data_IF_030309227394
#
_entry.id   IF_030309227394
#
_cell.length_a   1.000
_cell.length_b   1.000
_cell.length_c   1.000
_cell.angle_alpha   90.00
_cell.angle_beta   90.00
_cell.angle_gamma   90.00
#
_symmetry.space_group_name_H-M   'P 1'
#
loop_
_entity.id
_entity.type
_entity.pdbx_description
1 polymer ?
#
# COMPACT_ATOMS: atom_id res chain seq x y z
N UNK A 1 -61.62 -34.29 1.70
CA UNK A 1 -60.94 -33.39 2.66
C UNK A 1 -59.59 -32.96 1.96
N UNK A 2 -59.02 -31.47 2.53
CA UNK A 2 -58.26 -30.79 0.87
C UNK A 2 -56.75 -31.44 1.27
N UNK A 3 -56.46 -31.38 0.04
CA UNK A 3 -55.03 -31.33 -0.34
C UNK A 3 -54.07 -29.55 0.13
N UNK A 4 -53.89 -29.79 1.21
CA UNK A 4 -52.82 -28.45 1.44
C UNK A 4 -52.13 -28.95 2.70
N UNK A 5 -50.87 -29.59 1.84
CA UNK A 5 -49.43 -29.54 2.54
C UNK A 5 -48.15 -29.36 1.60
N UNK A 6 -48.43 -29.06 0.50
CA UNK A 6 -47.03 -28.57 -0.05
C UNK A 6 -46.88 -26.82 -0.22
N UNK A 7 -47.10 -26.44 0.48
CA UNK A 7 -46.74 -24.83 0.36
C UNK A 7 -45.41 -23.98 1.39
N UNK A 8 -45.14 -25.11 2.14
CA UNK A 8 -44.36 -24.43 3.52
C UNK A 8 -42.93 -24.10 2.90
N UNK A 9 -41.88 -25.04 1.88
CA UNK A 9 -40.69 -25.10 2.00
C UNK A 9 -40.37 -23.87 0.78
N UNK A 10 -41.10 -23.64 -0.17
CA UNK A 10 -40.75 -22.54 -0.98
C UNK A 10 -41.09 -21.18 -0.31
N UNK A 11 -41.38 -20.76 0.81
CA UNK A 11 -40.99 -19.65 1.20
C UNK A 11 -39.86 -19.23 2.06
N UNK A 12 -39.31 -20.01 2.56
CA UNK A 12 -37.87 -20.22 3.41
C UNK A 12 -36.44 -20.20 2.86
N UNK A 13 -36.78 -20.08 1.37
CA UNK A 13 -35.53 -20.13 0.39
C UNK A 13 -35.06 -18.77 -0.34
N UNK A 14 -36.54 -18.00 -0.52
CA UNK A 14 -36.30 -16.83 -0.78
C UNK A 14 -35.24 -15.85 -0.05
N UNK A 15 -35.11 -15.80 1.14
CA UNK A 15 -33.97 -15.07 1.63
C UNK A 15 -32.47 -15.09 1.51
N UNK A 16 -32.34 -16.12 1.07
CA UNK A 16 -30.40 -16.87 0.82
C UNK A 16 -30.40 -16.74 -0.37
N UNK A 17 -31.37 -16.78 -1.09
CA UNK A 17 -31.05 -16.50 -2.59
C UNK A 17 -30.45 -14.93 -2.89
N UNK A 18 -31.42 -13.95 -2.44
CA UNK A 18 -30.74 -12.50 -2.21
C UNK A 18 -29.51 -12.42 -1.45
N UNK A 19 -29.50 -12.96 -0.22
CA UNK A 19 -27.79 -13.09 0.10
C UNK A 19 -26.57 -13.68 -0.33
N UNK A 20 -26.91 -14.16 -0.77
CA UNK A 20 -25.97 -15.58 -2.25
C UNK A 20 -25.92 -14.62 -3.53
N UNK A 21 -26.74 -14.03 -3.93
CA UNK A 21 -26.38 -12.98 -5.06
C UNK A 21 -25.75 -11.48 -4.51
N UNK A 22 -25.61 -11.31 -3.78
CA UNK A 22 -25.42 -9.79 -2.84
C UNK A 22 -23.93 -10.50 -2.36
N UNK A 23 -23.31 -11.31 -2.29
CA UNK A 23 -22.14 -11.70 -1.78
C UNK A 23 -21.67 -13.01 -2.29
N UNK A 24 -21.51 -12.66 -4.55
CA UNK A 24 -20.74 -13.79 -4.49
C UNK A 24 -19.62 -14.16 -4.22
N UNK A 25 -19.02 -13.30 -3.28
CA UNK A 25 -17.36 -13.38 -3.02
C UNK A 25 -17.40 -14.40 -1.90
N UNK A 26 -18.42 -14.12 -1.12
CA UNK A 26 -18.39 -15.22 0.04
C UNK A 26 -18.70 -16.49 -0.06
N UNK A 27 -19.87 -16.65 -1.09
CA UNK A 27 -19.88 -18.37 -1.92
C UNK A 27 -18.23 -18.62 -2.07
N UNK A 28 -17.81 -18.12 -2.98
CA UNK A 28 -16.34 -18.31 -3.81
C UNK A 28 -15.69 -18.90 -2.67
N UNK A 29 -15.51 -17.97 -1.21
CA UNK A 29 -14.44 -18.05 0.14
C UNK A 29 -14.69 -19.17 0.69
N UNK A 30 -16.09 -19.63 0.90
CA UNK A 30 -16.49 -20.98 2.11
C UNK A 30 -15.88 -22.38 1.68
N UNK A 31 -15.69 -22.10 0.23
CA UNK A 31 -15.39 -23.60 -0.44
C UNK A 31 -14.01 -23.61 -0.29
N UNK A 32 -12.54 -22.86 -0.37
CA UNK A 32 -11.54 -22.15 -0.15
C UNK A 32 -10.67 -23.18 1.60
N UNK A 33 -11.74 -23.03 2.60
CA UNK A 33 -11.75 -24.02 3.49
C UNK A 33 -9.76 -23.10 4.23
N UNK A 34 -9.61 -21.94 4.74
CA UNK A 34 -8.75 -21.26 4.98
C UNK A 34 -8.39 -20.85 7.07
N UNK A 35 -8.19 -21.35 7.39
CA UNK A 35 -8.55 -20.91 8.64
C UNK A 35 -7.61 -19.87 9.25
N UNK A 36 -7.76 -18.62 9.67
CA UNK A 36 -7.22 -17.21 9.89
C UNK A 36 -7.65 -16.53 11.13
N UNK A 37 -6.74 -16.03 12.04
CA UNK A 37 -7.20 -15.53 13.38
C UNK A 37 -8.38 -13.99 13.14
N UNK A 38 -8.41 -13.61 12.11
CA UNK A 38 -9.02 -12.34 11.40
C UNK A 38 -10.59 -12.92 10.81
N UNK A 39 -11.70 -12.71 11.61
CA UNK A 39 -13.21 -12.48 11.20
C UNK A 39 -13.11 -12.25 9.77
N UNK A 40 -12.65 -11.19 9.16
CA UNK A 40 -12.89 -10.97 7.44
C UNK A 40 -11.32 -10.42 6.97
N UNK A 41 -10.38 -11.52 6.75
CA UNK A 41 -9.41 -11.10 6.28
C UNK A 41 -8.98 -10.06 5.05
N UNK A 42 -8.53 -9.07 5.22
CA UNK A 42 -8.20 -8.01 3.62
C UNK A 42 -7.08 -8.69 2.86
N UNK A 43 -6.02 -9.04 3.54
CA UNK A 43 -4.95 -9.83 2.76
C UNK A 43 -5.11 -11.16 2.75
N UNK A 44 -5.06 -12.01 1.86
CA UNK A 44 -4.27 -13.35 1.95
C UNK A 44 -2.28 -13.23 2.01
N UNK A 45 -2.06 -13.18 3.33
CA UNK A 45 -0.84 -13.22 3.73
C UNK A 45 -0.24 -14.30 3.07
N UNK A 46 -0.45 -15.02 2.55
CA UNK A 46 0.18 -16.28 2.40
C UNK A 46 1.51 -15.48 1.11
N UNK A 47 0.99 -14.93 0.39
CA UNK A 47 1.87 -14.68 -0.98
C UNK A 47 2.56 -13.35 -0.31
N UNK A 48 2.21 -12.52 0.23
CA UNK A 48 3.40 -11.80 1.24
C UNK A 48 4.40 -12.55 1.61
N UNK A 49 4.22 -13.70 2.74
CA UNK A 49 5.19 -14.37 3.22
C UNK A 49 6.32 -14.97 2.37
N UNK A 50 5.70 -15.80 1.39
CA UNK A 50 6.41 -16.61 0.62
C UNK A 50 7.57 -15.60 -0.35
N UNK A 51 6.74 -13.84 -0.95
CA UNK A 51 7.91 -13.00 -0.97
C UNK A 51 8.83 -12.67 0.05
N UNK A 52 8.47 -12.67 0.88
CA UNK A 52 9.67 -12.57 2.74
C UNK A 52 10.41 -13.32 2.23
N UNK A 53 10.25 -14.62 2.30
CA UNK A 53 10.48 -15.89 2.41
C UNK A 53 11.72 -16.35 1.32
N UNK A 54 11.48 -15.68 0.33
CA UNK A 54 12.08 -16.00 -1.33
C UNK A 54 13.22 -14.37 -1.12
N UNK A 55 13.31 -13.84 -0.66
CA UNK A 55 13.49 -12.41 -1.13
C UNK A 55 15.02 -12.75 -0.38
N UNK A 56 15.98 -11.77 -1.20
CA UNK A 56 17.33 -11.98 -1.30
C UNK A 56 18.11 -10.45 -0.47
N UNK A 57 16.64 -9.86 0.13
CA UNK A 57 17.02 -8.71 0.33
C UNK A 57 17.13 -8.56 2.30
N UNK A 58 17.81 -7.72 2.56
CA UNK A 58 18.29 -7.77 4.30
C UNK A 58 17.74 -6.15 4.78
N UNK A 59 17.38 -6.41 5.84
CA UNK A 59 16.96 -5.21 6.61
C UNK A 59 17.89 -4.12 6.57
N UNK A 60 18.22 -2.77 5.97
CA UNK A 60 19.14 -2.22 6.13
C UNK A 60 19.93 -1.77 7.38
N UNK A 61 18.89 -1.68 8.44
CA UNK A 61 19.09 -0.92 9.80
C UNK A 61 20.00 -2.67 10.14
N UNK A 62 21.23 -1.98 10.96
CA UNK A 62 22.37 -3.07 11.93
C UNK A 62 21.71 -2.79 13.34
N UNK A 63 21.16 -1.38 13.75
CA UNK A 63 20.70 -1.60 15.11
C UNK A 63 19.64 -0.19 15.19
N UNK A 64 18.65 -0.60 16.18
CA UNK A 64 17.79 0.49 16.47
C UNK A 64 17.80 0.96 17.89
N UNK A 65 17.38 1.99 17.89
CA UNK A 65 17.14 1.72 19.49
C UNK A 65 16.12 1.66 19.84
N UNK A 66 15.26 2.25 21.53
CA UNK A 66 14.26 1.08 22.13
C UNK A 66 13.11 1.43 21.07
N UNK A 67 13.24 2.90 20.70
CA UNK A 67 11.56 3.71 20.00
C UNK A 67 11.72 2.84 18.49
N UNK A 68 12.66 1.93 17.99
CA UNK A 68 12.12 1.92 16.36
C UNK A 68 13.29 2.73 15.64
N UNK A 69 14.02 3.65 16.33
CA UNK A 69 14.70 4.05 15.35
C UNK A 69 16.00 3.54 14.88
N UNK A 70 16.81 4.20 13.50
CA UNK A 70 18.08 3.58 12.97
C UNK A 70 18.54 4.52 14.00
N UNK A 71 19.76 3.63 14.37
CA UNK A 71 20.88 4.13 15.05
C UNK A 71 21.86 3.95 14.50
N UNK A 72 22.32 3.20 13.59
CA UNK A 72 23.09 2.28 13.02
C UNK A 72 22.55 1.64 11.56
N UNK A 73 23.35 2.00 10.63
CA UNK A 73 22.63 1.23 9.14
C UNK A 73 24.13 0.46 8.69
N UNK A 74 23.63 -0.55 7.83
CA UNK A 74 24.35 -1.30 7.15
C UNK A 74 25.28 -0.77 6.06
N UNK A 75 26.58 -0.74 5.81
CA UNK A 75 27.43 0.14 5.05
C UNK A 75 26.91 -0.78 3.44
N UNK A 76 26.10 -1.87 3.34
CA UNK A 76 25.55 -2.35 2.21
C UNK A 76 24.42 -1.63 1.90
N UNK A 77 23.76 -0.59 2.53
CA UNK A 77 22.35 0.14 2.36
C UNK A 77 23.09 1.19 1.25
N UNK A 78 22.94 1.03 0.25
CA UNK A 78 22.87 1.95 -1.00
C UNK A 78 22.15 2.06 -2.22
N UNK A 79 22.33 3.40 -2.67
CA UNK A 79 21.13 3.52 -3.17
C UNK A 79 20.68 2.27 -5.10
N UNK A 80 20.18 1.80 -5.43
CA UNK A 80 20.15 1.30 -6.86
C UNK A 80 20.35 2.72 -7.80
N UNK A 81 21.29 2.25 -8.66
CA UNK A 81 21.32 2.92 -10.11
C UNK A 81 20.14 3.22 -10.79
N UNK A 82 19.95 4.54 -10.86
CA UNK A 82 19.00 5.66 -11.88
C UNK A 82 18.27 4.70 -11.34
N UNK A 83 17.40 4.41 -9.87
CA UNK A 83 16.40 4.44 -9.13
C UNK A 83 15.57 5.85 -8.44
N UNK A 84 14.43 6.08 -8.48
CA UNK A 84 14.07 6.83 -7.64
C UNK A 84 12.90 6.72 -6.62
N UNK A 85 13.20 7.03 -5.29
CA UNK A 85 12.96 6.76 -3.89
C UNK A 85 11.45 7.44 -4.02
N UNK A 86 10.41 6.43 -3.01
CA UNK A 86 9.21 7.06 -2.52
C UNK A 86 9.10 6.51 -1.38
N UNK A 87 8.83 7.50 -0.16
CA UNK A 87 8.52 7.36 1.24
C UNK A 87 7.05 7.98 1.62
N UNK A 88 6.66 7.25 2.42
CA UNK A 88 5.28 7.76 3.47
C UNK A 88 5.68 7.99 5.05
N UNK A 89 5.05 8.57 5.62
CA UNK A 89 5.33 8.72 6.88
C UNK A 89 3.76 8.62 7.41
N UNK A 90 3.25 7.80 8.01
CA UNK A 90 2.04 7.55 8.67
C UNK A 90 2.11 7.49 10.31
N UNK A 91 1.78 8.77 10.80
CA UNK A 91 1.29 9.21 12.25
C UNK A 91 0.01 8.65 12.35
N UNK A 92 0.00 8.39 13.44
CA UNK A 92 -0.79 7.83 14.27
C UNK A 92 -1.64 9.08 14.66
N UNK A 93 -2.97 9.36 15.30
CA UNK A 93 -3.99 10.40 15.85
C UNK A 93 -2.91 10.64 17.19
N UNK A 94 -2.96 9.19 17.59
CA UNK A 94 -2.48 9.53 19.30
C UNK A 94 -1.02 9.99 19.39
N UNK A 95 -0.14 9.68 18.22
CA UNK A 95 0.79 10.08 18.47
C UNK A 95 1.92 9.22 18.96
N UNK A 96 1.31 7.93 19.52
CA UNK A 96 1.74 6.70 20.17
C UNK A 96 2.70 5.74 19.05
N UNK A 97 2.52 5.74 17.88
CA UNK A 97 3.25 4.82 16.97
C UNK A 97 3.38 6.07 15.50
N UNK A 98 4.27 5.45 14.90
CA UNK A 98 4.51 6.04 13.52
C UNK A 98 5.11 5.12 12.37
N UNK A 99 4.42 4.75 11.14
CA UNK A 99 4.89 4.18 10.37
C UNK A 99 5.94 4.78 9.71
N UNK A 100 6.84 4.25 8.86
CA UNK A 100 8.49 4.59 7.69
C UNK A 100 8.52 3.84 7.29
N UNK A 101 7.86 4.31 5.78
CA UNK A 101 8.11 3.21 4.85
C UNK A 101 8.94 3.99 3.50
N UNK A 102 9.88 3.53 2.67
CA UNK A 102 10.09 3.47 1.58
C UNK A 102 10.96 2.72 0.93
N UNK A 103 10.55 2.97 -0.78
CA UNK A 103 10.74 1.67 -1.59
C UNK A 103 11.52 2.87 -2.62
N UNK A 104 11.67 1.98 -4.11
CA UNK A 104 12.03 1.98 -5.21
C UNK A 104 11.27 1.13 -6.59
N UNK A 105 11.34 1.91 -7.31
CA UNK A 105 11.02 0.40 -8.76
C UNK A 105 12.33 0.12 -9.60
N UNK A 106 11.99 -1.28 -9.30
CA UNK A 106 13.21 -1.82 -9.61
C UNK A 106 13.00 -2.20 -11.17
N UNK A 107 12.78 -1.18 -12.04
CA UNK A 107 13.10 -1.22 -13.63
C UNK A 107 13.11 -2.95 -14.47
N UNK A 108 14.47 -3.52 -14.13
CA UNK A 108 14.77 -4.71 -14.16
C UNK A 108 14.28 -5.66 -14.30
N UNK A 109 13.69 -6.03 -12.65
CA UNK A 109 12.80 -7.00 -12.88
C UNK A 109 11.04 -6.41 -12.35
N UNK A 110 11.10 -5.65 -13.00
CA UNK A 110 9.36 -4.66 -13.00
C UNK A 110 8.91 -5.08 -11.50
N UNK A 111 9.34 -4.82 -10.44
CA UNK A 111 9.10 -4.84 -9.39
C UNK A 111 8.71 -3.94 -8.32
N UNK A 112 8.22 -3.31 -7.44
CA UNK A 112 8.22 -2.37 -6.22
C UNK A 112 8.69 -2.96 -5.35
N UNK A 113 9.82 -2.49 -4.51
CA UNK A 113 10.99 -2.71 -3.88
C UNK A 113 10.36 -2.03 -2.80
N UNK A 114 10.47 -2.25 -1.39
CA UNK A 114 10.55 -1.75 -0.21
C UNK A 114 11.36 -2.15 0.46
N UNK A 115 12.38 -0.67 0.54
CA UNK A 115 13.69 -0.89 0.83
C UNK A 115 14.09 -0.64 2.65
N UNK A 116 12.96 -0.14 3.15
CA UNK A 116 12.96 0.02 4.82
C UNK A 116 11.59 0.20 4.89
N UNK A 117 10.63 -0.25 6.29
CA UNK A 117 9.59 -0.55 6.33
C UNK A 117 9.54 -0.91 7.96
N UNK A 118 9.59 0.66 8.63
CA UNK A 118 9.66 0.71 10.05
C UNK A 118 8.71 1.27 10.77
N UNK A 119 8.47 0.60 12.40
CA UNK A 119 7.57 1.39 13.03
C UNK A 119 8.56 2.33 14.21
N UNK A 120 8.13 3.12 14.91
CA UNK A 120 8.67 3.94 15.65
C UNK A 120 7.46 4.13 16.90
N UNK A 121 7.42 3.87 18.05
CA UNK A 121 6.71 4.02 19.16
C UNK A 121 7.37 4.68 20.25
N UNK A 122 6.40 5.57 21.06
CA UNK A 122 6.43 6.51 21.90
C UNK A 122 6.77 5.47 22.86
N UNK A 123 7.85 5.91 24.17
CA UNK A 123 7.53 5.15 25.31
C UNK A 123 6.67 6.22 26.46
N UNK A 124 6.38 5.52 27.57
CA UNK A 124 5.98 6.29 28.29
C UNK A 124 6.81 7.30 29.24
N UNK A 125 7.97 7.56 29.02
CA UNK A 125 9.20 8.84 28.97
C UNK A 125 9.09 9.48 27.88
N UNK A 126 9.06 8.89 26.75
CA UNK A 126 9.48 10.21 25.37
C UNK A 126 8.27 9.66 24.37
N UNK A 127 7.90 10.75 23.57
CA UNK A 127 7.48 11.06 22.69
C UNK A 127 7.91 10.61 21.31
N UNK A 128 7.31 10.81 20.16
CA UNK A 128 7.88 10.29 19.10
C UNK A 128 8.51 12.24 18.36
N UNK A 129 9.91 12.11 18.29
CA UNK A 129 10.35 12.86 17.28
C UNK A 129 9.95 13.13 15.88
N UNK A 130 9.58 13.81 15.71
CA UNK A 130 9.17 13.53 14.43
C UNK A 130 10.60 13.92 13.12
N UNK A 131 11.38 14.91 13.87
CA UNK A 131 12.62 15.29 13.58
C UNK A 131 13.67 14.90 13.10
N UNK A 132 13.52 13.35 13.93
CA UNK A 132 14.41 11.96 14.01
C UNK A 132 14.14 11.11 12.50
N UNK A 133 12.47 11.16 12.23
CA UNK A 133 11.80 10.79 10.90
C UNK A 133 12.48 11.44 9.71
N UNK A 134 12.31 12.51 9.94
CA UNK A 134 13.06 13.72 8.84
C UNK A 134 14.78 13.67 8.44
N UNK A 135 15.36 12.97 9.51
CA UNK A 135 16.67 12.84 9.66
C UNK A 135 17.32 11.46 8.99
N UNK A 136 15.93 10.86 8.76
CA UNK A 136 16.46 9.49 7.84
C UNK A 136 16.19 9.73 6.84
N UNK A 137 15.64 10.20 6.24
CA UNK A 137 15.43 10.96 4.93
C UNK A 137 16.18 12.24 4.53
N UNK A 138 17.27 13.00 5.45
CA UNK A 138 17.82 14.00 4.91
C UNK A 138 19.21 12.56 5.17
N UNK A 139 19.45 11.84 5.96
CA UNK A 139 20.53 10.54 5.00
C UNK A 139 20.35 9.92 4.37
N UNK A 140 19.37 9.48 3.84
CA UNK A 140 19.09 8.61 2.53
C UNK A 140 19.39 9.99 1.62
N UNK A 141 19.28 11.13 1.68
CA UNK A 141 19.78 12.13 0.42
C UNK A 141 21.05 12.20 0.41
N UNK A 142 21.89 12.20 1.83
CA UNK A 142 23.44 12.21 1.93
C UNK A 142 23.90 11.09 1.12
N UNK A 143 22.96 10.04 1.08
CA UNK A 143 24.09 8.38 0.70
C UNK A 143 23.92 8.83 -0.57
N UNK A 144 23.07 9.43 -1.09
CA UNK A 144 22.92 9.21 -2.92
C UNK A 144 21.49 9.32 -3.16
N UNK A 145 20.78 8.78 -2.67
CA UNK A 145 19.33 8.49 -2.66
C UNK A 145 18.55 9.74 -3.50
N UNK A 146 17.98 9.55 -4.76
CA UNK A 146 17.20 10.26 -5.38
C UNK A 146 15.61 10.12 -4.98
N UNK A 147 15.41 10.96 -4.28
CA UNK A 147 13.91 10.94 -3.71
C UNK A 147 13.39 12.06 -4.17
N UNK A 148 11.75 11.19 -4.68
CA UNK A 148 10.92 11.94 -5.84
C UNK A 148 9.33 12.25 -5.27
N UNK A 149 9.51 11.96 -4.25
CA UNK A 149 7.91 12.42 -3.34
C UNK A 149 8.66 11.19 -1.61
N UNK A 150 8.56 12.37 -0.77
CA UNK A 150 7.49 12.18 0.83
C UNK A 150 6.36 12.85 1.08
N UNK A 151 5.38 11.12 1.10
CA UNK A 151 4.30 11.80 1.49
C UNK A 151 3.59 11.57 3.27
N UNK A 152 2.92 12.23 3.87
CA UNK A 152 2.59 11.90 4.78
C UNK A 152 1.10 11.89 5.47
N UNK A 153 0.49 11.20 5.90
CA UNK A 153 -0.62 11.47 6.82
C UNK A 153 -1.07 11.81 7.70
N UNK A 154 -2.65 12.79 7.98
CA UNK A 154 -2.35 13.46 9.16
C UNK A 154 -2.20 14.77 9.06
N UNK A 155 -2.83 16.06 9.86
CA UNK A 155 -2.49 16.66 10.00
C UNK A 155 -1.64 17.40 10.62
N UNK A 156 -0.90 16.90 11.28
CA UNK A 156 0.32 16.96 12.30
C UNK A 156 1.39 16.91 11.31
N UNK A 157 1.35 16.41 9.84
CA UNK A 157 2.47 16.41 9.42
C UNK A 157 2.88 17.87 8.29
N UNK A 158 2.05 18.94 8.94
CA UNK A 158 2.11 19.73 7.93
C UNK A 158 3.50 20.63 7.77
N UNK A 159 3.88 20.19 9.29
CA UNK A 159 5.40 21.12 9.47
C UNK A 159 6.29 20.33 8.91
N UNK A 160 6.73 19.35 9.08
CA UNK A 160 7.49 17.85 8.47
C UNK A 160 7.70 18.20 6.76
N UNK A 161 6.26 18.63 6.56
CA UNK A 161 6.41 18.61 4.91
C UNK A 161 6.89 20.08 4.25
N UNK A 162 6.57 21.21 4.90
CA UNK A 162 7.25 22.71 4.99
C UNK A 162 8.43 22.21 5.36
N UNK A 163 9.25 21.97 5.84
CA UNK A 163 10.65 21.55 6.47
C UNK A 163 11.18 20.90 4.79
N UNK A 164 10.73 19.67 4.60
CA UNK A 164 11.14 19.07 3.58
C UNK A 164 11.09 19.99 2.05
N UNK A 165 10.10 20.54 1.68
CA UNK A 165 9.71 21.63 1.23
C UNK A 165 11.08 22.78 0.74
N UNK A 166 11.03 23.74 1.69
CA UNK A 166 12.11 24.05 1.96
C UNK A 166 13.87 23.93 1.80
N UNK A 167 13.92 22.37 2.04
CA UNK A 167 15.17 21.97 1.73
C UNK A 167 15.14 20.96 0.33
N UNK A 168 14.07 21.83 -0.40
CA UNK A 168 14.16 21.00 -2.00
C UNK A 168 13.80 19.80 -2.07
N UNK A 169 13.00 18.99 -0.79
CA UNK A 169 12.51 17.39 -1.03
C UNK A 169 10.91 17.89 -1.21
N UNK A 170 10.43 16.79 -2.54
CA UNK A 170 8.85 17.08 -3.10
C UNK A 170 7.89 16.51 -1.83
N UNK A 171 7.46 16.87 -0.55
CA UNK A 171 6.33 16.60 0.14
C UNK A 171 4.82 16.51 -0.06
N UNK A 172 4.33 15.73 -0.14
CA UNK A 172 3.15 15.88 0.10
C UNK A 172 1.97 14.56 1.01
N UNK A 173 0.42 15.28 0.97
CA UNK A 173 -0.15 14.85 1.88
C UNK A 173 -1.14 13.40 1.34
N UNK A 174 -0.89 12.49 1.77
CA UNK A 174 -1.73 11.07 1.23
C UNK A 174 -2.07 10.53 2.29
N UNK A 175 -3.81 10.35 2.73
CA UNK A 175 -4.51 9.71 3.37
C UNK A 175 -4.64 8.68 3.23
N UNK A 176 -4.11 7.40 3.98
CA UNK A 176 -4.23 5.88 4.17
C UNK A 176 -5.77 5.68 4.44
N UNK A 177 -6.43 6.02 5.68
CA UNK A 177 -7.38 6.01 6.47
C UNK A 177 -9.07 6.13 5.46
N UNK A 178 -8.57 7.36 4.51
CA UNK A 178 -9.81 7.96 3.98
C UNK A 178 -9.97 7.30 2.68
N UNK A 179 -8.98 6.52 1.76
CA UNK A 179 -9.14 5.97 0.38
C UNK A 179 -8.74 4.52 0.47
N UNK A 180 -9.40 3.97 -0.23
CA UNK A 180 -9.19 2.34 0.03
C UNK A 180 -7.79 2.14 -1.14
N UNK A 181 -7.32 3.32 -1.82
CA UNK A 181 -6.42 2.40 -3.58
C UNK A 181 -5.16 2.72 -2.94
N UNK A 182 -4.77 3.11 -2.08
CA UNK A 182 -3.57 2.88 -1.24
C UNK A 182 -3.37 0.99 -0.89
N UNK A 183 -4.55 0.63 -0.02
CA UNK A 183 -4.18 -0.62 0.30
C UNK A 183 -4.19 -1.48 -0.97
N UNK A 184 -5.45 -1.10 -2.14
CA UNK A 184 -5.73 -1.80 -3.03
C UNK A 184 -4.88 -2.32 -3.98
N UNK A 185 -3.89 -0.74 -3.91
CA UNK A 185 -2.55 -1.12 -4.81
C UNK A 185 -1.54 -1.85 -4.71
N UNK A 186 -1.16 -1.97 -2.98
CA UNK A 186 -0.88 -2.79 -2.28
C UNK A 186 -1.06 -4.18 -2.52
N UNK A 187 -2.13 -4.61 -2.17
CA UNK A 187 -2.66 -5.90 -2.71
C UNK A 187 -2.72 -6.29 -4.09
N UNK A 188 -2.44 -5.43 -5.39
CA UNK A 188 -2.30 -5.66 -6.40
C UNK A 188 -1.09 -5.96 -6.67
N UNK A 189 -0.12 -5.51 -6.45
CA UNK A 189 1.48 -5.67 -6.42
C UNK A 189 1.94 -7.03 -5.84
N UNK A 190 1.02 -7.37 -4.53
CA UNK A 190 1.19 -8.86 -3.90
C UNK A 190 0.32 -9.80 -4.80
N UNK A 191 -0.33 -9.61 -5.18
CA UNK A 191 -1.10 -10.72 -6.09
C UNK A 191 -0.51 -10.78 -7.03
N UNK A 192 0.08 -9.26 -8.34
CA UNK A 192 0.26 -10.06 -9.30
C UNK A 192 2.08 -10.38 -9.23
N UNK A 193 2.56 -10.53 -7.71
CA UNK A 193 4.25 -10.98 -8.04
C UNK A 193 5.00 -10.10 -8.39
N UNK A 194 4.18 -8.78 -8.15
CA UNK A 194 5.16 -7.53 -8.76
C UNK A 194 5.89 -6.74 -7.23
N UNK A 195 5.86 -7.12 -5.81
CA UNK A 195 6.69 -6.70 -5.02
C UNK A 195 7.62 -7.79 -4.26
N UNK A 196 8.58 -6.97 -3.93
CA UNK A 196 9.44 -7.38 -2.99
C UNK A 196 9.73 -6.44 -1.75
N UNK A 197 9.99 -7.71 -0.87
CA UNK A 197 10.62 -6.71 0.57
C UNK A 197 11.81 -7.94 1.48
N UNK A 198 12.65 -7.43 2.14
CA UNK A 198 13.49 -8.36 2.89
C UNK A 198 11.90 -8.96 3.63
N UNK A 199 12.86 -9.96 4.60
CA UNK A 199 11.99 -10.56 6.00
C UNK A 199 11.56 -9.36 6.84
N UNK A 200 10.28 -8.88 7.18
CA UNK A 200 9.81 -7.70 8.32
C UNK A 200 8.75 -8.49 8.94
N UNK A 201 9.10 -9.07 9.77
CA UNK A 201 7.66 -9.59 10.86
C UNK A 201 6.72 -8.60 11.55
N UNK A 202 7.22 -7.70 11.56
CA UNK A 202 6.35 -6.37 11.61
C UNK A 202 5.18 -6.58 10.76
N UNK A 203 5.55 -6.35 9.26
CA UNK A 203 4.71 -5.88 8.37
C UNK A 203 4.07 -7.39 7.79
N UNK A 204 4.82 -7.93 8.21
CA UNK A 204 4.01 -9.71 7.52
C UNK A 204 2.88 -10.15 8.47
N UNK A 205 2.94 -9.36 10.41
CA UNK A 205 2.44 -9.91 11.52
C UNK A 205 0.81 -9.00 11.54
N UNK A 206 1.33 -7.33 10.70
CA UNK A 206 0.31 -6.45 10.82
C UNK A 206 -0.92 -6.93 8.97
N UNK A 207 -0.06 -7.00 8.35
CA UNK A 207 -0.33 -7.51 6.90
C UNK A 207 -1.49 -9.18 7.15
N UNK A 208 -1.42 -9.91 7.92
CA UNK A 208 -2.10 -10.71 8.75
C UNK A 208 -3.24 -10.47 9.71
N UNK A 209 -2.93 -9.10 10.59
CA UNK A 209 -4.41 -8.87 11.33
C UNK A 209 -4.95 -7.71 10.43
N UNK A 210 -5.15 -7.44 9.32
CA UNK A 210 -5.57 -6.43 8.73
C UNK A 210 -7.05 -7.04 8.27
N UNK A 211 -8.29 -6.43 8.52
CA UNK A 211 -9.72 -6.85 8.61
C UNK A 211 -10.36 -5.64 7.42
N UNK A 212 -11.35 -6.63 6.62
CA UNK A 212 -12.07 -5.08 5.82
C UNK A 212 -13.36 -4.62 6.87
N UNK A 213 -13.44 -3.52 7.08
CA UNK A 213 -14.36 -3.25 7.82
C UNK A 213 -15.48 -2.55 6.83
N UNK A 214 -17.26 -2.81 6.70
CA UNK A 214 -18.11 -2.55 6.53
C UNK A 214 -18.14 -2.11 4.77
N UNK A 215 -16.76 -2.65 4.07
CA UNK A 215 -16.34 -3.16 2.38
C UNK A 215 -15.58 -1.90 2.12
N UNK A 216 -16.04 -0.90 2.71
CA UNK A 216 -15.21 0.59 3.09
C UNK A 216 -13.71 0.98 3.54
N UNK A 217 -13.27 0.34 4.60
CA UNK A 217 -11.80 0.64 5.34
C UNK A 217 -11.38 -0.71 5.53
N UNK A 218 -9.38 -0.64 5.29
CA UNK A 218 -9.14 -1.60 6.09
C UNK A 218 -8.47 -0.53 7.18
N UNK A 219 -8.80 -1.96 8.46
CA UNK A 219 -8.57 -1.90 9.60
C UNK A 219 -7.81 -3.14 10.26
N UNK A 220 -7.12 -2.64 11.69
CA UNK A 220 -6.93 -4.05 12.24
C UNK A 220 -7.52 -4.65 13.32
N UNK A 221 -7.40 -5.57 13.75
CA UNK A 221 -8.08 -6.22 15.04
C UNK A 221 -7.88 -5.16 16.42
N UNK A 222 -8.71 -5.39 17.42
CA UNK A 222 -8.40 -5.01 18.60
C UNK A 222 -7.05 -4.79 19.25
N UNK A 223 -6.30 -6.05 18.84
CA UNK A 223 -5.04 -6.36 19.73
C UNK A 223 -3.48 -5.70 18.62
N UNK A 224 -4.06 -5.57 16.95
CA UNK A 224 -3.33 -5.99 15.93
C UNK A 224 -2.69 -3.76 16.38
N UNK A 225 -2.04 -3.71 15.24
CA UNK A 225 -2.02 -2.17 14.65
C UNK A 225 -1.48 -2.58 13.39
N UNK A 226 -1.44 -1.34 12.55
CA UNK A 226 -1.19 -1.27 10.86
C UNK A 226 -0.35 -0.42 10.87
N UNK A 227 0.86 0.31 11.34
CA UNK A 227 1.44 1.70 11.01
C UNK A 227 2.57 1.28 10.05
N UNK A 228 3.25 0.07 10.11
CA UNK A 228 4.14 -0.36 8.77
C UNK A 228 3.46 -0.62 7.37
N UNK A 229 1.97 -1.40 7.67
CA UNK A 229 1.31 -1.43 6.70
C UNK A 229 0.44 -0.06 5.66
N UNK A 230 0.35 1.05 6.90
CA UNK A 230 0.31 1.85 6.20
C UNK A 230 0.66 2.75 5.22
N UNK A 231 1.86 2.34 6.04
CA UNK A 231 3.14 3.40 5.17
C UNK A 231 3.70 2.48 4.45
N UNK A 232 3.60 1.18 4.34
CA UNK A 232 3.95 0.41 2.55
C UNK A 232 2.97 0.65 1.62
N UNK A 233 1.75 0.72 1.83
CA UNK A 233 0.22 1.52 1.05
C UNK A 233 0.85 2.54 0.53
N UNK A 234 1.09 3.87 1.45
CA UNK A 234 1.64 4.98 0.86
C UNK A 234 2.09 4.78 -0.08
N UNK A 235 4.01 4.17 0.27
CA UNK A 235 4.48 3.61 -1.21
C UNK A 235 4.54 3.69 -2.14
N UNK A 236 3.53 2.05 -2.13
CA UNK A 236 2.80 1.68 -2.76
C UNK A 236 2.23 2.35 -4.10
N UNK A 237 1.19 3.12 -2.99
CA UNK A 237 0.12 4.21 -3.98
C UNK A 237 0.80 4.96 -4.77
N UNK A 238 2.32 6.14 -4.10
CA UNK A 238 2.90 7.19 -5.08
C UNK A 238 3.82 6.39 -5.88
N UNK A 239 3.99 4.82 -6.10
CA UNK A 239 4.93 4.16 -7.00
C UNK A 239 3.99 4.15 -8.07
N UNK A 240 2.71 3.51 -7.57
CA UNK A 240 1.43 3.22 -8.85
C UNK A 240 1.55 5.05 -9.75
N UNK A 241 1.43 5.93 -9.14
CA UNK A 241 0.77 7.23 -9.29
C UNK A 241 2.08 7.74 -10.37
N UNK A 242 3.30 7.59 -10.13
CA UNK A 242 4.44 7.89 -10.81
C UNK A 242 4.64 6.88 -12.00
N UNK A 243 4.52 5.13 -12.12
CA UNK A 243 4.36 4.66 -13.22
C UNK A 243 3.55 5.23 -14.00
N UNK A 244 2.03 5.50 -13.81
CA UNK A 244 1.20 6.02 -14.39
C UNK A 244 1.49 6.88 -15.58
N UNK A 245 2.13 8.18 -15.03
CA UNK A 245 2.75 9.20 -15.51
C UNK A 245 3.72 8.87 -16.23
N UNK A 246 4.48 7.67 -16.37
CA UNK A 246 5.89 7.48 -16.91
C UNK A 246 5.73 6.55 -18.23
N UNK A 247 4.16 6.26 -18.42
CA UNK A 247 3.66 5.57 -20.06
C UNK A 247 4.44 6.75 -21.01
N UNK A 248 5.00 5.38 -22.05
CA UNK A 248 6.33 6.05 -22.91
C UNK A 248 5.11 7.01 -24.33
N UNK A 249 5.76 8.24 -24.23
CA UNK A 249 5.90 9.16 -25.18
C UNK A 249 6.39 8.42 -26.69
N UNK A 250 5.68 7.46 -26.87
CA UNK A 250 5.56 7.35 -28.43
C UNK A 250 4.34 5.97 -29.09
N UNK A 251 3.85 7.06 -29.02
CA UNK A 251 2.65 6.21 -30.54
C UNK A 251 2.69 7.41 -31.28
N UNK A 252 3.37 8.20 -31.93
CA UNK A 252 2.72 8.44 -33.08
C UNK A 252 3.17 8.07 -34.39
N UNK A 253 2.47 6.76 -34.21
CA UNK A 253 1.92 5.63 -35.63
C UNK A 253 0.64 5.62 -35.81
N UNK A 254 -0.29 6.44 -36.41
CA UNK A 254 -1.39 5.79 -37.25
C UNK A 254 -1.45 7.22 -38.03
N UNK A 255 -1.33 7.25 -39.35
CA UNK A 255 -1.23 7.76 -40.40
C UNK A 255 -2.98 7.16 -40.63
N UNK A 256 -4.09 7.68 -40.35
CA UNK A 256 -5.10 7.99 -41.25
C UNK A 256 -5.58 9.04 -41.45
N UNK A 257 -5.34 9.89 -42.14
CA UNK A 257 -6.42 11.02 -42.30
C UNK A 257 -7.55 10.75 -43.05
N UNK A 258 -8.70 10.96 -42.51
CA UNK A 258 -10.05 10.65 -43.19
C UNK A 258 -10.06 10.83 -44.53
N UNK A 259 -10.32 10.50 -45.58
CA UNK A 259 -10.50 10.67 -46.85
C UNK A 259 -11.71 11.62 -47.01
N UNK A 260 -11.90 12.39 -47.08
CA UNK A 260 -12.58 13.41 -47.90
C UNK A 260 -13.88 12.67 -48.65
N UNK A 261 -15.00 12.41 -48.25
CA UNK A 261 -16.45 12.13 -49.10
C UNK A 261 -16.51 13.71 -49.76
N UNK A 262 -16.01 13.36 -50.97
CA UNK A 262 -16.71 14.75 -51.75
C UNK A 262 -18.11 14.49 -52.15
N UNK A 263 -18.73 15.35 -51.54
CA UNK A 263 -20.29 15.00 -51.73
C UNK A 263 -21.34 16.41 -52.61
N UNK A 264 -20.51 16.17 -54.42
CA UNK A 264 -21.09 17.28 -54.99
C UNK A 264 -22.21 17.80 -55.13
N UNK A 265 -23.31 18.69 -54.41
CA UNK A 265 -24.92 19.12 -54.51
C UNK A 265 -24.65 19.81 -56.25
N UNK A 266 -25.15 19.03 -56.54
CA UNK A 266 -25.28 20.40 -58.04
C UNK A 266 -26.47 20.65 -57.92
N UNK A 267 -26.81 21.88 -57.69
CA UNK A 267 -28.56 23.02 -58.04
C UNK A 267 -28.94 22.41 -59.03
N UNK A 268 -30.24 22.07 -58.47
CA UNK A 268 -31.27 22.97 -59.39
C UNK A 268 -32.75 23.08 -58.35
#
# INVERSE_FOLDING_TARGET
MNLRHFAGLSAAMEPWKTQIEKNKHKARRDFAGIASGAKNPYFNSDGLAEIMNNSMMSCPVAQFDEQGYPMRWKDSWKPALFSEYFAHVDLALNRDAAGFAVGHFDKKRALVIIDLAIEIRATQEKDINFGRIRSIIFYMRQLGFRIGCVSYDGWQSVDSRQILESKGIHAEYLSIDKNMEPYDTFLSFVNLKQFDTYNNPVLLTESRGLEMLDGRKVDHGPLGSKNVTDATAGVCFWMAEKMGESKPAHRVISNVRPVRAVVIKHSI
#
